data_IF_799115918915
#
_entry.id   IF_799115918915
#
_cell.length_a   1.000
_cell.length_b   1.000
_cell.length_c   1.000
_cell.angle_alpha   90.00
_cell.angle_beta   90.00
_cell.angle_gamma   90.00
#
_symmetry.space_group_name_H-M   'P 1'
#
loop_
_entity.id
_entity.type
_entity.pdbx_description
1 polymer ?
#
# COMPACT_ATOMS: atom_id res chain seq x y z
N UNK A 1 -7.20 -13.43 -8.52
CA UNK A 1 -7.52 -12.30 -7.80
C UNK A 1 -6.21 -11.64 -7.72
N UNK A 2 -5.83 -10.34 -8.75
CA UNK A 2 -4.98 -9.92 -8.43
C UNK A 2 -4.67 -8.18 -7.47
N UNK A 3 -3.53 -7.92 -6.74
CA UNK A 3 -3.44 -6.64 -6.44
C UNK A 3 -2.98 -5.58 -7.22
N UNK A 4 -3.06 -4.31 -7.19
CA UNK A 4 -2.39 -3.22 -8.19
C UNK A 4 -2.12 -2.48 -6.87
N UNK A 5 -0.76 -1.97 -6.93
CA UNK A 5 -0.43 -1.08 -5.93
C UNK A 5 0.34 0.26 -7.06
N UNK A 6 -0.25 1.09 -6.26
CA UNK A 6 0.06 2.51 -6.35
C UNK A 6 1.67 3.29 -6.30
N UNK A 7 2.46 2.96 -7.00
CA UNK A 7 3.78 3.40 -6.61
C UNK A 7 4.05 4.61 -7.57
N UNK A 8 3.96 5.23 -8.48
CA UNK A 8 4.30 6.19 -9.35
C UNK A 8 4.41 7.99 -8.45
N UNK A 9 3.93 8.03 -7.23
CA UNK A 9 4.05 9.17 -6.52
C UNK A 9 5.63 10.01 -6.53
N UNK A 10 5.48 11.36 -6.33
CA UNK A 10 7.00 12.06 -6.00
C UNK A 10 8.01 12.26 -4.61
N UNK A 11 6.84 11.64 -3.66
CA UNK A 11 7.04 11.42 -1.93
C UNK A 11 7.87 12.38 -1.69
N UNK A 12 7.26 13.53 -1.81
CA UNK A 12 7.99 14.77 -1.89
C UNK A 12 8.05 15.25 -0.20
N UNK A 13 7.44 14.33 0.96
CA UNK A 13 7.51 14.82 1.86
C UNK A 13 8.38 13.71 3.09
N UNK A 14 8.96 13.05 2.32
CA UNK A 14 10.18 12.73 2.64
C UNK A 14 11.27 12.63 2.30
N UNK A 15 11.64 14.16 1.49
CA UNK A 15 12.49 14.30 0.47
C UNK A 15 13.67 13.71 0.54
N UNK A 16 14.31 13.82 2.02
CA UNK A 16 15.59 12.92 2.12
C UNK A 16 16.15 11.68 1.75
N UNK A 17 15.32 10.92 1.89
CA UNK A 17 15.04 9.43 1.29
C UNK A 17 14.35 9.37 0.02
N UNK A 18 13.36 10.55 -0.78
CA UNK A 18 13.38 10.49 -1.62
C UNK A 18 13.95 10.78 -2.88
N UNK A 19 14.92 11.62 -2.74
CA UNK A 19 15.80 12.22 -3.49
C UNK A 19 16.94 11.02 -4.36
N UNK A 20 16.69 10.10 -3.78
CA UNK A 20 17.68 9.10 -5.02
C UNK A 20 16.87 7.43 -5.15
N UNK A 21 15.08 7.45 -4.45
CA UNK A 21 14.62 6.11 -4.65
C UNK A 21 12.66 6.69 -4.58
N UNK A 22 12.44 6.55 -5.31
CA UNK A 22 10.43 6.47 -5.03
C UNK A 22 10.12 5.96 -3.77
N UNK A 23 9.16 6.53 -2.83
CA UNK A 23 8.71 6.50 -1.76
C UNK A 23 8.57 4.62 -1.37
N UNK A 24 7.73 4.05 -2.18
CA UNK A 24 7.56 2.44 -1.85
C UNK A 24 8.99 1.65 -2.02
N UNK A 25 10.34 2.00 -2.37
CA UNK A 25 11.60 2.05 -2.13
C UNK A 25 12.19 2.17 -0.55
N UNK A 26 11.59 2.90 0.18
CA UNK A 26 12.15 3.40 1.36
C UNK A 26 12.11 2.23 1.97
N UNK A 27 13.28 1.96 2.93
CA UNK A 27 13.56 0.39 3.70
C UNK A 27 12.94 0.89 5.08
N UNK A 28 12.34 -0.87 5.52
CA UNK A 28 12.64 -1.23 6.79
C UNK A 28 12.94 -2.47 6.97
N UNK A 29 13.97 -2.57 7.98
CA UNK A 29 14.47 -3.79 8.06
C UNK A 29 15.24 -4.42 7.03
N UNK A 30 15.65 -3.48 6.20
CA UNK A 30 16.56 -3.67 5.08
C UNK A 30 15.49 -3.91 3.67
N UNK A 31 14.64 -3.77 3.85
CA UNK A 31 13.06 -4.41 2.63
C UNK A 31 12.02 -3.22 2.42
N UNK A 32 12.25 -3.02 1.13
CA UNK A 32 11.05 -1.52 1.21
C UNK A 32 10.07 -1.63 1.45
N UNK A 33 8.95 -0.84 1.69
CA UNK A 33 7.69 -0.62 1.81
C UNK A 33 7.15 -1.62 1.29
N UNK A 34 7.19 -1.55 0.05
CA UNK A 34 6.76 -1.93 -1.32
C UNK A 34 6.83 -3.69 -1.04
N UNK A 35 7.77 -4.21 -0.63
CA UNK A 35 7.93 -5.49 -0.40
C UNK A 35 6.95 -6.00 1.06
N UNK A 36 7.02 -5.11 1.56
CA UNK A 36 6.18 -5.68 2.96
C UNK A 36 4.79 -5.74 3.37
N UNK A 37 4.56 -4.82 1.92
CA UNK A 37 2.97 -4.71 1.48
C UNK A 37 2.53 -5.72 0.77
N UNK A 38 3.52 -6.12 -0.19
CA UNK A 38 3.59 -7.46 -1.50
C UNK A 38 2.81 -8.82 -0.31
N UNK A 39 4.09 -8.64 1.12
CA UNK A 39 4.12 -9.93 1.88
C UNK A 39 2.48 -9.84 2.36
N UNK A 40 1.91 -8.46 3.04
CA UNK A 40 0.61 -8.64 3.53
C UNK A 40 -0.34 -9.68 3.07
N UNK A 41 -0.41 -9.28 1.38
CA UNK A 41 -1.06 -9.32 0.12
C UNK A 41 -0.73 -11.06 0.32
N UNK A 42 0.57 -11.10 -0.24
CA UNK A 42 1.00 -12.76 -0.12
C UNK A 42 0.54 -13.85 0.93
N UNK A 43 0.48 -13.52 2.27
CA UNK A 43 0.06 -14.00 3.28
C UNK A 43 -1.63 -14.57 3.33
N UNK A 44 -2.64 -13.72 2.77
CA UNK A 44 -3.68 -13.94 1.79
C UNK A 44 -4.13 -14.65 0.68
N UNK A 45 -2.87 -14.90 -0.02
CA UNK A 45 -2.80 -15.98 -0.70
C UNK A 45 -3.05 -15.11 -2.22
N UNK A 46 -2.70 -13.76 -2.34
CA UNK A 46 -2.72 -12.99 -3.34
C UNK A 46 -1.10 -12.66 -3.91
N UNK A 47 -0.75 -13.58 -4.71
CA UNK A 47 0.42 -13.65 -5.46
C UNK A 47 1.18 -12.70 -6.51
N UNK A 48 -0.08 -12.33 -7.29
CA UNK A 48 -0.33 -11.63 -8.74
C UNK A 48 -0.11 -10.00 -8.55
N UNK A 49 0.80 -9.14 -9.24
CA UNK A 49 0.75 -8.04 -8.32
C UNK A 49 0.76 -6.99 -9.74
N UNK A 50 -0.19 -5.78 -9.99
CA UNK A 50 0.39 -5.07 -10.68
C UNK A 50 0.65 -3.83 -10.02
N UNK A 51 1.93 -3.37 -10.82
CA UNK A 51 2.56 -2.30 -10.05
C UNK A 51 2.35 -0.83 -10.93
N UNK A 52 1.88 -0.02 -10.44
CA UNK A 52 1.79 1.21 -11.16
C UNK A 52 2.58 1.81 -10.62
N UNK A 53 3.61 2.26 -11.78
CA UNK A 53 5.50 3.13 -11.99
C UNK A 53 5.23 4.50 -12.38
N UNK A 54 5.62 5.50 -11.99
CA UNK A 54 5.94 7.09 -12.71
C UNK A 54 7.48 7.06 -11.95
N UNK A 55 7.37 8.49 -10.95
CA UNK A 55 8.69 8.79 -10.20
C UNK A 55 9.23 7.93 -10.27
N UNK A 56 10.35 8.11 -10.31
CA UNK A 56 11.90 6.65 -10.98
C UNK A 56 11.20 5.38 -10.37
N UNK A 57 10.77 4.68 -11.45
CA UNK A 57 9.66 3.78 -11.93
C UNK A 57 11.05 2.65 -11.91
N UNK A 58 12.24 3.06 -12.65
CA UNK A 58 13.06 2.44 -12.90
C UNK A 58 14.56 1.59 -11.69
N UNK A 59 13.90 2.07 -10.53
CA UNK A 59 14.97 1.85 -9.44
C UNK A 59 13.45 0.70 -9.13
N UNK A 60 12.54 0.35 -8.87
CA UNK A 60 11.80 -0.54 -8.57
C UNK A 60 11.55 -1.88 -9.52
N UNK A 61 11.66 -1.14 -10.81
CA UNK A 61 12.12 -2.75 -12.25
C UNK A 61 13.63 -2.71 -11.64
N UNK A 62 14.58 -2.18 -11.67
CA UNK A 62 15.61 -2.65 -11.37
C UNK A 62 16.06 -3.69 -9.88
N UNK A 63 14.88 -3.11 -8.49
CA UNK A 63 15.07 -4.30 -7.49
C UNK A 63 13.76 -5.67 -8.21
N UNK A 64 12.72 -5.75 -8.91
CA UNK A 64 12.56 -6.97 -8.91
C UNK A 64 12.90 -7.79 -10.04
N UNK A 65 14.20 -7.11 -11.20
CA UNK A 65 14.53 -7.59 -12.21
C UNK A 65 16.01 -8.29 -11.77
N UNK A 66 16.60 -8.09 -10.25
CA UNK A 66 17.82 -8.59 -9.57
C UNK A 66 17.34 -9.27 -8.13
N UNK A 67 16.39 -9.21 -7.58
CA UNK A 67 15.58 -9.99 -6.58
C UNK A 67 16.30 -11.15 -6.68
N UNK A 68 15.38 -12.35 -7.30
CA UNK A 68 15.93 -13.69 -7.42
C UNK A 68 17.61 -13.45 -7.54
N UNK A 69 18.38 -12.94 -7.92
CA UNK A 69 19.53 -13.23 -7.68
C UNK A 69 20.36 -12.77 -6.40
N UNK A 70 19.87 -11.95 -5.89
CA UNK A 70 19.86 -11.32 -4.57
C UNK A 70 19.32 -11.95 -3.60
N UNK A 71 19.03 -12.66 -3.45
CA UNK A 71 18.20 -14.01 -2.53
C UNK A 71 18.54 -15.37 -2.70
N UNK A 72 19.31 -15.52 -3.72
CA UNK A 72 19.46 -16.78 -4.30
C UNK A 72 21.34 -17.27 -4.15
N UNK A 73 21.45 -18.31 -3.94
CA UNK A 73 22.96 -18.71 -3.92
C UNK A 73 23.24 -19.02 -5.22
N UNK A 74 24.21 -18.48 -5.90
CA UNK A 74 25.23 -17.90 -7.14
C UNK A 74 26.68 -18.70 -6.95
N UNK A 75 26.57 -19.58 -7.78
CA UNK A 75 27.80 -19.73 -8.88
C UNK A 75 28.04 -19.42 -9.53
N UNK A 76 29.22 -18.30 -9.35
CA UNK A 76 29.63 -17.03 -10.94
C UNK A 76 30.92 -17.95 -11.59
N UNK A 77 31.00 -17.99 -12.56
CA UNK A 77 32.44 -18.51 -13.29
C UNK A 77 32.96 -16.80 -14.11
N UNK A 78 33.99 -16.21 -13.46
CA UNK A 78 34.26 -14.89 -13.74
C UNK A 78 34.89 -15.16 -15.52
N UNK A 79 36.18 -16.44 -15.38
CA UNK A 79 36.54 -16.17 -16.45
C UNK A 79 35.56 -16.62 -18.03
N UNK A 80 34.19 -17.07 -17.78
CA UNK A 80 33.92 -17.51 -18.89
C UNK A 80 32.11 -16.49 -18.94
N UNK A 81 31.95 -15.97 -17.81
CA UNK A 81 30.24 -15.23 -17.34
C UNK A 81 29.04 -15.92 -16.97
N UNK A 82 29.92 -17.53 -17.71
CA UNK A 82 28.32 -18.07 -16.64
C UNK A 82 28.12 -18.07 -15.19
N UNK A 83 26.76 -18.23 -15.35
CA UNK A 83 26.41 -18.22 -13.75
C UNK A 83 25.59 -19.61 -13.55
N UNK A 84 25.20 -20.02 -12.11
CA UNK A 84 24.54 -21.50 -11.54
C UNK A 84 23.35 -20.77 -10.62
N UNK A 85 22.19 -20.54 -10.37
CA UNK A 85 21.74 -20.85 -9.05
C UNK A 85 21.86 -22.23 -8.28
N UNK A 86 22.29 -21.80 -7.53
CA UNK A 86 22.09 -23.33 -6.29
C UNK A 86 20.95 -23.16 -5.58
N UNK A 87 20.67 -22.20 -5.18
CA UNK A 87 19.44 -22.20 -4.15
C UNK A 87 18.81 -21.30 -4.53
N UNK A 88 17.23 -20.78 -4.18
CA UNK A 88 16.68 -19.79 -4.47
C UNK A 88 15.05 -19.69 -3.02
N UNK A 89 15.37 -18.67 -2.74
CA UNK A 89 14.80 -18.35 -1.21
C UNK A 89 13.32 -17.03 -1.97
N UNK A 90 12.99 -16.80 -2.88
CA UNK A 90 12.31 -16.25 -3.40
C UNK A 90 10.80 -15.82 -3.64
N UNK A 91 10.05 -15.57 -3.01
CA UNK A 91 8.69 -15.44 -2.88
C UNK A 91 7.52 -15.69 -3.86
N UNK A 92 6.83 -16.21 -4.28
CA UNK A 92 6.04 -17.17 -5.34
C UNK A 92 4.93 -16.17 -6.15
N UNK A 93 6.01 -14.71 -6.33
CA UNK A 93 5.13 -13.51 -7.12
C UNK A 93 5.24 -13.63 -8.61
N UNK A 94 4.12 -13.73 -9.13
CA UNK A 94 4.03 -12.85 -10.45
C UNK A 94 3.80 -10.92 -10.76
N UNK A 95 4.92 -10.57 -11.37
CA UNK A 95 4.68 -9.17 -10.94
C UNK A 95 4.76 -8.35 -12.58
N UNK A 96 3.88 -7.40 -12.71
CA UNK A 96 3.77 -6.99 -13.95
C UNK A 96 3.87 -5.24 -13.25
N UNK A 97 4.85 -4.60 -14.12
CA UNK A 97 5.63 -3.64 -13.86
C UNK A 97 5.02 -2.44 -15.17
N UNK A 98 4.26 -1.71 -14.78
CA UNK A 98 3.47 -0.69 -15.61
C UNK A 98 3.99 0.86 -15.41
N UNK A 99 5.01 1.36 -16.61
CA UNK A 99 4.85 3.17 -16.57
C UNK A 99 3.65 3.27 -16.79
N UNK A 100 3.20 4.45 -16.00
CA UNK A 100 2.06 4.51 -15.69
C UNK A 100 1.82 6.51 -16.02
N UNK A 101 3.29 6.38 -16.71
CA UNK A 101 3.53 8.63 -16.75
C UNK A 101 4.02 8.99 -15.35
N UNK A 102 4.96 9.73 -15.52
CA UNK A 102 4.98 11.11 -14.18
C UNK A 102 4.09 11.98 -13.69
N UNK A 103 3.36 12.09 -14.16
CA UNK A 103 2.26 13.55 -14.30
C UNK A 103 0.66 13.09 -14.05
N UNK A 104 0.69 11.50 -14.16
CA UNK A 104 -0.49 10.60 -14.01
C UNK A 104 -1.15 10.65 -12.54
N UNK A 105 -2.39 10.95 -12.34
CA UNK A 105 -3.12 10.60 -11.17
C UNK A 105 -3.45 9.72 -10.65
N UNK A 106 -3.57 9.29 -9.36
CA UNK A 106 -3.86 7.83 -8.96
C UNK A 106 -4.88 6.57 -9.77
N UNK A 107 -5.95 7.73 -10.02
CA UNK A 107 -6.91 7.30 -10.39
C UNK A 107 -6.63 6.84 -12.05
N UNK A 108 -6.34 8.29 -12.86
CA UNK A 108 -5.29 7.57 -13.99
C UNK A 108 -4.62 7.10 -14.24
N UNK A 109 -3.42 6.13 -13.38
CA UNK A 109 -2.73 5.04 -13.41
C UNK A 109 -3.08 4.00 -13.05
N UNK A 110 -4.65 3.85 -12.27
CA UNK A 110 -5.25 3.07 -12.20
C UNK A 110 -6.10 2.27 -13.55
N UNK A 111 -7.03 3.44 -14.16
CA UNK A 111 -7.81 3.19 -15.92
C UNK A 111 -6.55 3.00 -16.47
N UNK A 112 -5.07 3.46 -16.37
CA UNK A 112 -3.88 2.76 -17.21
C UNK A 112 -3.81 1.12 -17.51
N UNK A 113 -4.10 0.61 -16.17
CA UNK A 113 -3.59 -0.96 -16.24
C UNK A 113 -4.80 -1.60 -16.17
N UNK A 114 -6.38 -1.05 -16.34
CA UNK A 114 -7.11 -1.42 -16.24
C UNK A 114 -7.27 -2.94 -17.45
N UNK A 115 -6.59 -2.90 -18.41
CA UNK A 115 -6.14 -3.90 -19.32
C UNK A 115 -5.22 -5.25 -18.62
N UNK A 116 -5.04 -4.95 -17.54
CA UNK A 116 -4.30 -5.71 -17.06
C UNK A 116 -4.66 -6.86 -15.96
N UNK A 117 -6.49 -6.74 -15.64
CA UNK A 117 -6.95 -6.83 -14.57
C UNK A 117 -8.13 -7.83 -14.96
N UNK A 118 -8.03 -8.41 -16.42
CA UNK A 118 -8.83 -9.51 -16.78
C UNK A 118 -10.46 -9.55 -16.54
N UNK A 119 -10.82 -8.30 -16.59
CA UNK A 119 -12.44 -8.03 -15.87
C UNK A 119 -12.75 -8.88 -14.27
N UNK A 120 -11.31 -9.09 -13.76
CA UNK A 120 -11.96 -9.87 -12.76
C UNK A 120 -11.83 -8.81 -11.22
N UNK A 121 -12.56 -8.99 -9.99
CA UNK A 121 -12.76 -8.80 -9.05
C UNK A 121 -11.13 -8.13 -8.52
N UNK A 122 -10.57 -7.23 -8.02
CA UNK A 122 -9.20 -7.40 -7.71
C UNK A 122 -8.82 -6.49 -6.49
N UNK A 123 -7.89 -6.52 -5.89
CA UNK A 123 -7.31 -5.32 -4.72
C UNK A 123 -6.65 -3.95 -5.53
N UNK A 124 -6.46 -2.98 -4.75
CA UNK A 124 -6.35 -1.89 -4.99
C UNK A 124 -5.40 -0.98 -3.99
N UNK A 125 -4.17 -0.93 -3.26
CA UNK A 125 -3.62 -0.44 -2.27
C UNK A 125 -2.72 1.05 -2.68
N UNK A 126 -2.26 1.85 -1.67
CA UNK A 126 -1.02 2.73 -1.92
C UNK A 126 0.60 1.73 -1.82
N UNK A 127 1.58 2.34 -2.21
CA UNK A 127 2.71 1.88 -1.98
C UNK A 127 3.90 2.45 -0.60
N UNK A 128 2.62 3.36 0.15
CA UNK A 128 3.74 3.69 1.72
C UNK A 128 3.19 3.35 2.85
N UNK A 129 2.02 2.99 2.75
CA UNK A 129 1.58 2.33 3.89
C UNK A 129 1.14 1.31 4.54
N UNK A 130 1.47 0.72 5.76
CA UNK A 130 2.07 -0.71 6.05
C UNK A 130 0.57 -1.04 7.20
N UNK A 131 0.14 -2.36 7.27
CA UNK A 131 -1.14 -2.35 8.21
C UNK A 131 -0.96 -4.29 8.51
N UNK A 132 -1.46 -4.70 9.58
CA UNK A 132 -2.00 -5.98 9.83
C UNK A 132 -3.40 -5.94 9.42
N UNK A 133 -4.04 -5.88 8.33
CA UNK A 133 -5.53 -5.58 7.91
C UNK A 133 -5.41 -7.15 7.41
N UNK A 134 -6.44 -7.67 7.53
CA UNK A 134 -6.89 -9.50 7.40
C UNK A 134 -8.03 -8.92 5.80
N UNK A 135 -6.69 -8.96 4.63
CA UNK A 135 -7.50 -8.89 3.35
C UNK A 135 -8.43 -10.34 2.94
N UNK A 136 -8.42 -10.92 3.60
CA UNK A 136 -9.71 -12.08 3.23
C UNK A 136 -10.54 -11.74 3.78
N UNK A 137 -10.75 -10.99 5.36
CA UNK A 137 -11.85 -10.91 5.42
C UNK A 137 -12.37 -9.55 4.82
N UNK A 138 -11.66 -8.60 4.61
CA UNK A 138 -12.35 -7.51 3.52
C UNK A 138 -12.67 -8.03 2.15
N UNK A 139 -12.05 -8.67 1.39
CA UNK A 139 -12.81 -9.45 0.23
C UNK A 139 -13.82 -10.61 0.63
N UNK A 140 -13.89 -11.23 1.76
CA UNK A 140 -15.52 -11.94 2.03
C UNK A 140 -16.84 -10.79 1.95
N UNK A 141 -16.27 -9.56 3.14
CA UNK A 141 -17.43 -8.36 2.82
C UNK A 141 -17.42 -7.72 1.92
N UNK A 142 -16.67 -7.72 0.57
CA UNK A 142 -16.65 -7.27 -0.57
C UNK A 142 -17.79 -8.04 -1.50
N UNK A 143 -17.40 -9.30 -1.23
CA UNK A 143 -18.25 -10.52 -1.94
C UNK A 143 -20.07 -10.24 -0.95
N UNK A 144 -20.34 -9.97 0.08
CA UNK A 144 -21.18 -10.22 0.71
C UNK A 144 -22.32 -9.29 0.28
N UNK A 145 -21.86 -7.67 0.17
CA UNK A 145 -22.35 -6.91 -0.09
C UNK A 145 -22.61 -6.40 -1.42
N UNK A 146 -21.62 -7.24 -2.12
CA UNK A 146 -22.22 -7.09 -3.66
C UNK A 146 -22.08 -5.56 -4.67
N UNK A 147 -20.78 -4.28 -4.09
CA UNK A 147 -21.43 -3.10 -4.42
C UNK A 147 -19.89 -3.21 -4.96
N UNK A 148 -19.65 -2.10 -5.74
CA UNK A 148 -18.63 -2.14 -6.79
C UNK A 148 -17.04 -1.68 -6.05
N UNK A 149 -17.33 -1.28 -4.61
CA UNK A 149 -16.28 -0.63 -3.83
C UNK A 149 -16.08 -1.32 -2.19
N UNK A 150 -14.87 -1.81 -1.59
CA UNK A 150 -14.84 -1.72 -0.80
C UNK A 150 -14.10 -0.98 -0.30
N UNK A 151 -13.42 0.08 0.82
CA UNK A 151 -12.80 0.20 1.77
C UNK A 151 -12.09 -0.08 2.99
N UNK A 152 -11.03 -0.13 3.29
CA UNK A 152 -10.59 -0.54 4.83
C UNK A 152 -10.85 1.21 5.47
N UNK A 153 -11.54 1.19 6.24
CA UNK A 153 -11.70 2.59 7.20
C UNK A 153 -10.99 2.15 8.20
N UNK A 154 -9.82 3.21 8.92
CA UNK A 154 -9.39 3.29 9.50
C UNK A 154 -9.19 4.53 10.73
N UNK A 155 -9.18 4.00 12.14
CA UNK A 155 -8.64 5.17 12.95
C UNK A 155 -7.11 5.76 13.50
N UNK A 156 -7.07 6.46 12.96
CA UNK A 156 -4.86 6.46 13.32
C UNK A 156 -4.94 7.48 14.47
N UNK A 157 -3.54 7.15 14.94
CA UNK A 157 -3.40 7.74 16.40
C UNK A 157 -3.30 8.72 16.36
N UNK A 158 -3.79 9.41 17.65
CA UNK A 158 -3.74 11.21 17.39
C UNK A 158 -2.41 11.49 17.10
N UNK A 159 -2.42 12.42 16.76
CA UNK A 159 -0.80 12.99 16.44
C UNK A 159 -0.80 14.45 17.60
N UNK A 160 -1.61 15.03 18.30
CA UNK A 160 -1.49 16.24 18.65
C UNK A 160 -2.52 16.05 19.94
N UNK A 161 -2.57 16.31 21.28
CA UNK A 161 -3.75 16.45 22.46
C UNK A 161 -4.51 17.62 21.92
N UNK A 162 -5.59 16.65 22.28
CA UNK A 162 -7.17 17.34 22.40
C UNK A 162 -7.80 18.44 23.35
N UNK A 163 -8.28 19.44 22.48
CA UNK A 163 -9.01 20.01 24.07
C UNK A 163 -10.12 20.76 24.19
N UNK A 164 -10.75 20.19 25.07
CA UNK A 164 -12.26 20.84 25.00
C UNK A 164 -12.17 21.94 26.09
N UNK A 165 -12.88 23.22 25.37
CA UNK A 165 -13.11 24.56 25.31
C UNK A 165 -14.55 24.69 25.72
N UNK A 166 -14.69 25.16 26.93
CA UNK A 166 -15.85 25.72 27.33
C UNK A 166 -15.71 27.33 26.91
N UNK A 167 -17.31 27.62 26.93
CA UNK A 167 -18.37 29.29 26.04
C UNK A 167 -17.16 30.43 26.42
N UNK A 168 -16.58 29.78 27.80
CA UNK A 168 -15.80 30.88 28.06
C UNK A 168 -14.13 31.04 28.92
N UNK A 169 -13.68 30.37 27.50
CA UNK A 169 -12.69 30.05 26.93
C UNK A 169 -11.66 29.05 28.09
N UNK A 170 -12.91 28.13 28.66
CA UNK A 170 -11.96 27.37 29.97
C UNK A 170 -11.85 25.94 28.85
N UNK A 171 -10.49 25.68 29.52
CA UNK A 171 -9.92 24.43 28.80
C UNK A 171 -10.46 23.32 30.27
N UNK A 172 -11.53 22.09 29.79
CA UNK A 172 -12.71 21.47 30.44
C UNK A 172 -11.95 20.14 30.43
N UNK A 173 -10.89 19.87 29.30
CA UNK A 173 -10.40 18.54 29.11
C UNK A 173 -8.77 19.04 28.42
N UNK A 174 -8.44 17.96 28.58
CA UNK A 174 -7.10 17.62 27.65
C UNK A 174 -6.58 15.75 27.82
N UNK A 175 -6.75 15.95 26.71
CA UNK A 175 -6.12 14.30 26.18
C UNK A 175 -5.11 14.46 25.58
N UNK A 176 -4.21 13.83 25.19
CA UNK A 176 -2.65 13.20 24.64
C UNK A 176 -3.56 12.19 23.39
N UNK A 177 -2.65 12.37 22.32
CA UNK A 177 -3.26 11.47 21.20
C UNK A 177 -4.24 10.85 21.33
N UNK A 178 -5.97 11.34 21.39
CA UNK A 178 -7.23 9.82 21.74
C UNK A 178 -7.24 9.70 20.79
N UNK A 179 -7.55 8.18 20.76
CA UNK A 179 -8.01 7.53 19.94
C UNK A 179 -9.32 7.46 18.82
N UNK A 180 -10.26 8.26 19.87
CA UNK A 180 -11.64 7.81 19.58
C UNK A 180 -12.48 9.02 19.17
N UNK A 181 -11.53 10.28 19.12
CA UNK A 181 -11.77 11.54 18.12
C UNK A 181 -11.84 11.79 17.53
N UNK A 182 -10.63 11.08 16.35
CA UNK A 182 -10.36 10.97 14.80
C UNK A 182 -11.26 10.11 14.62
N UNK A 183 -12.06 10.27 13.11
CA UNK A 183 -13.49 10.00 12.66
C UNK A 183 -12.50 8.64 11.46
N UNK A 184 -13.21 8.21 11.18
CA UNK A 184 -12.60 6.88 9.95
C UNK A 184 -12.25 7.97 8.83
N UNK A 185 -10.95 7.19 8.84
CA UNK A 185 -10.04 7.72 7.51
C UNK A 185 -10.01 6.47 6.13
N UNK A 186 -9.21 7.23 5.21
CA UNK A 186 -9.15 5.62 4.28
C UNK A 186 -8.08 5.50 4.43
N UNK A 187 -8.04 3.88 4.44
CA UNK A 187 -7.02 3.14 5.23
C UNK A 187 -6.02 2.63 3.75
N UNK A 188 -6.49 2.78 2.81
CA UNK A 188 -5.84 2.40 1.62
C UNK A 188 -5.84 1.22 0.66
N UNK A 189 -6.53 0.54 1.70
CA UNK A 189 -6.73 -1.16 1.18
C UNK A 189 -7.97 -0.92 0.82
N UNK A 190 -8.48 -1.12 -0.65
CA UNK A 190 -10.05 -1.24 -1.39
C UNK A 190 -9.61 -2.80 -2.26
N UNK A 191 -11.06 -3.61 -2.31
CA UNK A 191 -11.57 -4.43 -2.97
C UNK A 191 -12.44 -3.78 -4.11
N UNK A 192 -12.14 -4.00 -5.38
CA UNK A 192 -13.08 -3.21 -6.13
C UNK A 192 -13.09 -4.22 -7.28
N UNK A 193 -14.24 -3.81 -8.04
CA UNK A 193 -15.12 -4.47 -9.35
C UNK A 193 -14.22 -4.11 -10.05
N UNK A 194 -14.45 -4.37 -11.65
CA UNK A 194 -14.01 -3.52 -12.77
C UNK A 194 -14.51 -2.67 -13.11
N UNK A 195 -15.68 -2.47 -12.49
CA UNK A 195 -17.00 -1.18 -13.03
C UNK A 195 -16.14 0.17 -12.53
N UNK A 196 -15.76 -0.15 -11.31
CA UNK A 196 -15.04 1.04 -11.15
C UNK A 196 -14.26 1.82 -12.12
N UNK A 197 -14.02 1.69 -13.16
CA UNK A 197 -12.73 2.10 -14.00
C UNK A 197 -13.43 3.48 -14.69
N UNK A 198 -14.89 3.00 -15.13
CA UNK A 198 -16.05 3.86 -15.63
C UNK A 198 -16.01 4.96 -14.54
N UNK A 199 -16.15 5.36 -13.46
CA UNK A 199 -15.62 6.56 -12.61
C UNK A 199 -14.54 7.58 -12.68
N UNK A 200 -13.45 7.46 -13.69
CA UNK A 200 -12.15 7.52 -13.92
C UNK A 200 -12.26 8.11 -15.30
N UNK A 201 -12.73 9.96 -15.19
CA UNK A 201 -12.59 10.18 -16.64
C UNK A 201 -11.31 10.36 -17.10
N UNK A 202 -10.33 10.70 -16.88
CA UNK A 202 -8.78 11.11 -17.80
C UNK A 202 -7.42 10.80 -16.52
N UNK A 203 -6.24 10.90 -17.00
CA UNK A 203 -5.41 10.54 -16.62
C UNK A 203 -5.17 11.65 -15.38
N UNK A 204 -5.47 13.06 -15.63
CA UNK A 204 -5.89 13.93 -14.39
C UNK A 204 -6.86 13.96 -13.40
N UNK A 205 -7.35 12.08 -13.51
CA UNK A 205 -8.24 11.62 -11.61
C UNK A 205 -7.41 11.61 -10.77
N UNK A 206 -7.53 12.28 -9.52
CA UNK A 206 -7.08 11.27 -8.97
C UNK A 206 -8.53 10.52 -7.82
N UNK A 207 -8.08 9.58 -7.80
CA UNK A 207 -8.90 8.63 -7.20
C UNK A 207 -10.17 8.60 -6.02
N UNK A 208 -9.27 9.39 -5.38
CA UNK A 208 -9.87 9.72 -4.03
C UNK A 208 -10.79 11.08 -3.93
N UNK A 209 -10.45 11.62 -4.97
CA UNK A 209 -11.46 12.69 -4.97
C UNK A 209 -12.64 12.18 -5.62
N UNK A 210 -13.55 12.52 -6.64
CA UNK A 210 -14.14 12.31 -7.84
C UNK A 210 -14.69 10.97 -8.06
N UNK A 211 -14.14 9.66 -8.36
CA UNK A 211 -14.51 8.66 -8.24
C UNK A 211 -14.93 8.13 -7.15
N UNK A 212 -14.28 7.89 -5.79
CA UNK A 212 -14.85 7.49 -4.37
C UNK A 212 -15.74 8.85 -3.98
N UNK A 213 -15.88 10.01 -4.12
CA UNK A 213 -16.82 10.86 -4.07
C UNK A 213 -18.62 10.09 -4.68
N UNK A 214 -18.62 9.89 -6.09
CA UNK A 214 -19.26 9.54 -6.92
C UNK A 214 -19.96 7.65 -6.37
N UNK A 215 -19.08 7.10 -6.24
CA UNK A 215 -19.06 5.58 -6.00
C UNK A 215 -20.16 5.84 -4.18
N UNK A 216 -19.14 6.65 -3.84
CA UNK A 216 -20.24 6.60 -1.90
C UNK A 216 -21.36 7.50 -2.23
N UNK A 217 -21.81 8.31 -3.11
CA UNK A 217 -23.14 9.07 -3.48
C UNK A 217 -24.22 8.15 -4.38
N UNK A 218 -23.71 7.33 -5.23
CA UNK A 218 -24.30 5.98 -5.68
C UNK A 218 -24.82 4.65 -5.19
N UNK A 219 -24.20 5.12 -3.71
CA UNK A 219 -24.38 3.81 -2.96
C UNK A 219 -23.22 2.41 -2.81
N UNK A 220 -22.42 2.73 -4.20
CA UNK A 220 -21.70 1.78 -4.40
C UNK A 220 -20.10 1.85 -3.31
N UNK A 221 -19.86 2.05 -2.28
CA UNK A 221 -18.76 2.24 -1.65
C UNK A 221 -19.26 2.07 -0.35
N UNK A 222 -18.57 0.68 0.13
CA UNK A 222 -18.82 -0.29 1.47
C UNK A 222 -17.45 0.52 2.22
N UNK A 223 -17.19 0.52 3.76
CA UNK A 223 -16.14 0.83 4.75
C UNK A 223 -16.18 -0.49 5.57
N UNK A 224 -15.16 -1.15 5.18
CA UNK A 224 -14.88 -2.52 6.08
C UNK A 224 -13.60 -1.58 7.59
N UNK A 225 -14.21 -1.64 8.44
CA UNK A 225 -13.66 -1.24 9.37
C UNK A 225 -12.45 -1.94 10.03
N UNK A 226 -11.27 -1.77 9.83
CA UNK A 226 -10.26 -1.90 10.63
C UNK A 226 -9.43 -1.31 11.72
N UNK A 227 -9.71 -2.33 12.93
CA UNK A 227 -9.19 -1.78 14.52
C UNK A 227 -7.70 -1.97 14.54
N UNK A 228 -7.13 -2.80 14.00
CA UNK A 228 -5.59 -3.13 13.93
C UNK A 228 -4.53 -1.77 13.91
N UNK A 229 -3.06 -2.17 13.16
CA UNK A 229 -1.92 -1.28 12.96
C UNK A 229 -2.56 -1.10 11.96
N UNK A 230 -2.04 0.13 11.58
CA UNK A 230 -2.14 0.97 10.61
C UNK A 230 -0.84 2.27 10.59
N UNK A 231 0.01 2.17 9.48
CA UNK A 231 0.67 3.60 9.35
C UNK A 231 0.82 3.61 8.68
N UNK A 232 0.96 4.80 7.51
CA UNK A 232 1.74 5.20 6.11
C UNK A 232 3.34 5.62 6.83
N UNK A 233 3.62 5.83 5.64
CA UNK A 233 5.43 6.29 6.00
C UNK A 233 5.55 7.29 5.06
N UNK A 234 5.25 8.46 5.89
CA UNK A 234 5.11 10.02 5.51
C UNK A 234 6.25 10.63 6.07
N UNK A 235 7.13 10.39 6.82
CA UNK A 235 7.98 11.50 7.49
C UNK A 235 9.20 10.25 8.06
N UNK A 236 9.98 10.79 8.27
CA UNK A 236 11.63 10.35 8.75
C UNK A 236 11.26 9.80 10.11
N UNK A 237 10.03 10.68 11.10
CA UNK A 237 9.40 9.83 12.06
C UNK A 237 8.89 8.58 12.28
N UNK A 238 7.65 8.84 11.17
CA UNK A 238 7.22 7.40 10.66
C UNK A 238 8.33 6.41 10.41
N UNK A 239 9.17 6.55 9.35
CA UNK A 239 10.14 5.62 9.15
C UNK A 239 10.71 5.29 10.39
N UNK A 240 11.49 6.08 11.30
CA UNK A 240 12.10 5.69 12.26
C UNK A 240 11.35 4.56 13.15
N UNK A 241 9.73 4.87 13.49
CA UNK A 241 9.15 4.35 14.19
C UNK A 241 8.99 3.01 13.54
N UNK A 242 8.50 2.48 12.24
CA UNK A 242 8.32 1.55 11.59
C UNK A 242 9.77 0.91 11.57
N UNK A 243 11.16 1.06 11.55
CA UNK A 243 12.49 0.84 11.85
C UNK A 243 12.62 0.02 13.41
N UNK A 244 12.03 0.69 14.54
CA UNK A 244 12.18 0.46 15.93
C UNK A 244 10.94 -0.70 16.17
N UNK A 245 9.84 -0.93 15.46
CA UNK A 245 9.13 -2.00 15.49
C UNK A 245 9.40 -3.47 15.03
N UNK A 246 10.27 -2.73 13.50
CA UNK A 246 10.69 -4.53 13.43
C UNK A 246 11.98 -5.01 13.85
N UNK A 247 12.80 -4.11 14.21
CA UNK A 247 14.34 -4.23 15.17
C UNK A 247 13.60 -5.18 16.55
N UNK A 248 13.12 -4.56 17.12
CA UNK A 248 12.21 -5.28 18.75
C UNK A 248 11.27 -6.50 17.86
N UNK A 249 11.46 -6.94 16.75
CA UNK A 249 10.41 -8.05 16.91
C UNK A 249 9.21 -8.02 16.72
N UNK A 250 8.58 -6.91 16.75
CA UNK A 250 7.11 -6.57 17.17
C UNK A 250 6.35 -5.50 16.47
N UNK A 251 7.07 -6.02 14.89
CA UNK A 251 6.48 -5.61 13.87
C UNK A 251 4.78 -6.07 13.01
N UNK A 252 3.63 -5.05 13.86
CA UNK A 252 2.26 -6.23 13.59
C UNK A 252 1.78 -6.39 12.72
N UNK A 253 2.35 -5.57 11.23
CA UNK A 253 1.85 -5.81 9.70
C UNK A 253 2.95 -7.05 9.44
N UNK A 254 3.77 -7.87 10.17
CA UNK A 254 4.36 -8.58 9.59
C UNK A 254 3.96 -10.08 10.02
N UNK A 255 2.15 -9.71 9.45
CA UNK A 255 1.38 -10.99 10.32
C UNK A 255 2.07 -12.37 9.14
N UNK A 256 2.66 -12.44 8.41
CA UNK A 256 3.71 -13.81 7.87
C UNK A 256 4.52 -14.43 8.51
N UNK A 257 5.36 -13.74 10.21
CA UNK A 257 5.76 -14.20 10.69
C UNK A 257 4.70 -14.84 12.15
N UNK A 258 3.48 -14.97 12.01
CA UNK A 258 3.09 -15.13 13.55
C UNK A 258 3.00 -16.79 13.01
N UNK A 259 3.69 -17.37 13.87
CA UNK A 259 3.73 -18.95 13.89
C UNK A 259 2.41 -19.49 13.78
N UNK A 260 1.43 -19.92 13.19
CA UNK A 260 0.26 -20.75 12.79
C UNK A 260 0.42 -21.48 14.14
#
# INVERSE_FOLDING_TARGET
MKAVILAGGLGTRIAEESDHKPKPMVEVGGKPLLWHIMKTYSHHGINDFIICLGYKGYVIKEFFFNYYRHTADLQVNLATGEHKVLSSQSEPWTITLVDTGADTMTGGRLKRVAQHLDGETFCLTYGDGLSDIDVSAEIECHRKHGKLATVAATQPPGRFGVLNIADDDRVTSFEEKPTDEIGWINGGFFVLEPKVIDYIDSDSTSWEHAPLRNLARDGQLVAFPHHGFWQPCDTLRDKRQLEALWESGNAPWAVWNARS
#
